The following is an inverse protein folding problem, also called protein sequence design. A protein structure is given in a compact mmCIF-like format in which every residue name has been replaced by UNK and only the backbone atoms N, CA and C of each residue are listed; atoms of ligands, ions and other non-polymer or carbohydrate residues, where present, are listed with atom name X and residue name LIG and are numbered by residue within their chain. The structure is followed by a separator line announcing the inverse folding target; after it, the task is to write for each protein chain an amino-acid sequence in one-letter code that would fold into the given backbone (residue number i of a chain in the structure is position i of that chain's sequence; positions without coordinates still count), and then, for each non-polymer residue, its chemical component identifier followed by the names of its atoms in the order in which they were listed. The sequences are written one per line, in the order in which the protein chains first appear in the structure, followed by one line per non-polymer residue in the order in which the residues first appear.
data_IF_100035454472
#
_entry.id   IF_100035454472
#
_cell.length_a   1.000
_cell.length_b   1.000
_cell.length_c   1.000
_cell.angle_alpha   90.00
_cell.angle_beta   90.00
_cell.angle_gamma   90.00
#
_symmetry.space_group_name_H-M   'P 1'
#
loop_
_entity.id
_entity.type
_entity.pdbx_description
1 polymer ?
#
# COMPACT_ATOMS: atom_id res chain seq x y z
N UNK A 1 5.76 1.27 -14.63
CA UNK A 1 6.52 0.95 -13.44
C UNK A 1 6.66 -0.10 -12.47
N UNK A 2 5.68 -0.05 -11.53
CA UNK A 2 5.33 -1.44 -10.69
C UNK A 2 5.42 -2.51 -10.93
N UNK A 3 4.53 -2.92 -12.80
CA UNK A 3 4.16 -4.43 -12.95
C UNK A 3 5.90 -4.91 -13.52
N UNK A 4 7.31 -3.90 -13.35
CA UNK A 4 8.85 -4.14 -14.07
C UNK A 4 9.00 -4.76 -12.76
N UNK A 5 8.74 -4.46 -11.37
CA UNK A 5 9.06 -4.48 -10.49
C UNK A 5 8.32 -6.16 -9.50
N UNK A 6 6.82 -6.39 -9.86
CA UNK A 6 6.13 -7.09 -9.24
C UNK A 6 5.19 -7.84 -10.45
N UNK A 7 5.80 -8.70 -11.05
CA UNK A 7 5.61 -9.31 -12.56
C UNK A 7 4.31 -9.81 -12.31
N UNK A 8 3.91 -10.37 -11.16
CA UNK A 8 2.51 -10.89 -10.98
C UNK A 8 1.35 -9.85 -11.01
N UNK A 9 1.37 -8.56 -11.16
CA UNK A 9 0.69 -7.50 -10.80
C UNK A 9 0.00 -7.30 -12.69
N UNK A 10 -0.52 -7.59 -12.79
CA UNK A 10 -2.01 -7.39 -14.16
C UNK A 10 -1.93 -8.68 -14.21
N UNK A 11 -1.91 -9.70 -14.17
CA UNK A 11 -1.68 -11.38 -14.28
C UNK A 11 -2.54 -11.49 -12.83
N UNK A 12 -3.84 -13.08 -13.15
CA UNK A 12 -4.68 -13.36 -12.45
C UNK A 12 -4.38 -13.69 -11.31
N UNK A 13 -2.93 -13.68 -10.60
CA UNK A 13 -2.82 -14.13 -9.40
C UNK A 13 -2.84 -13.24 -8.59
N UNK A 14 -2.88 -11.61 -8.78
CA UNK A 14 -2.93 -10.59 -8.46
C UNK A 14 -4.50 -10.01 -8.49
N UNK A 15 -5.26 -9.96 -7.84
CA UNK A 15 -7.16 -9.77 -7.85
C UNK A 15 -7.06 -8.59 -7.21
N UNK A 16 -7.21 -8.93 -5.70
CA UNK A 16 -8.31 -8.04 -4.34
C UNK A 16 -6.45 -6.97 -4.46
N UNK A 17 -6.71 -5.82 -4.94
CA UNK A 17 -5.80 -4.56 -4.30
C UNK A 17 -6.27 -3.58 -3.63
N UNK A 18 -5.60 -3.48 -2.89
CA UNK A 18 -5.88 -1.69 -1.99
C UNK A 18 -4.61 -0.97 -1.68
N UNK A 19 -5.11 0.50 -2.06
CA UNK A 19 -4.43 1.91 -2.23
C UNK A 19 -4.78 2.31 -0.75
N UNK A 20 -3.78 2.24 -0.45
CA UNK A 20 -3.89 2.83 1.54
C UNK A 20 -4.08 4.08 1.40
N UNK A 21 -3.54 5.08 0.42
CA UNK A 21 -3.59 6.28 0.46
C UNK A 21 -3.89 6.97 -0.73
N UNK A 22 -5.07 6.66 -0.74
CA UNK A 22 -5.57 7.70 -2.55
C UNK A 22 -5.59 8.70 -2.27
N UNK A 23 -5.33 9.45 -3.52
CA UNK A 23 -5.46 10.89 -3.72
C UNK A 23 -6.15 11.38 -4.11
N UNK A 24 -5.92 10.90 -5.87
CA UNK A 24 -7.73 10.93 -6.56
C UNK A 24 -7.80 9.53 -7.28
N UNK A 25 -7.38 8.42 -6.92
CA UNK A 25 -7.66 7.11 -7.18
C UNK A 25 -6.83 7.05 -8.83
N UNK A 26 -5.55 7.59 -8.49
CA UNK A 26 -4.44 7.17 -9.55
C UNK A 26 -3.92 6.15 -10.06
N UNK A 27 -4.04 5.73 -8.40
CA UNK A 27 -3.34 4.46 -8.98
C UNK A 27 -4.24 2.98 -9.52
N UNK A 28 -5.27 3.46 -9.28
CA UNK A 28 -6.37 2.07 -9.60
C UNK A 28 -6.76 2.75 -10.98
N UNK A 29 -7.06 3.63 -11.40
CA UNK A 29 -7.21 4.64 -12.39
C UNK A 29 -5.62 3.76 -14.05
N UNK A 30 -4.38 3.56 -13.11
CA UNK A 30 -3.18 2.99 -14.02
C UNK A 30 -3.98 1.14 -14.25
N UNK A 31 -4.74 0.44 -13.42
CA UNK A 31 -4.84 -0.26 -13.56
C UNK A 31 -6.50 -0.92 -13.94
N UNK A 32 -7.21 -0.30 -14.35
CA UNK A 32 -7.89 -0.15 -15.00
C UNK A 32 -8.96 -1.65 -16.23
N UNK A 33 -7.95 -1.60 -16.65
CA UNK A 33 -7.77 -2.93 -17.89
C UNK A 33 -7.62 -4.28 -17.26
N UNK A 34 -6.68 -4.49 -16.21
CA UNK A 34 -5.82 -5.30 -15.62
C UNK A 34 -6.68 -6.10 -15.03
N UNK A 35 -7.23 -7.13 -14.64
CA UNK A 35 -7.99 -8.63 -14.73
C UNK A 35 -7.92 -8.63 -12.94
N UNK A 36 -8.31 -7.10 -11.89
CA UNK A 36 -8.22 -7.29 -10.46
C UNK A 36 -8.76 -5.64 -10.46
N UNK A 37 -9.16 -5.69 -8.89
CA UNK A 37 -9.74 -4.37 -8.40
C UNK A 37 -9.40 -4.23 -7.49
N UNK A 38 -9.34 -2.46 -7.50
CA UNK A 38 -8.54 -1.73 -6.59
C UNK A 38 -9.34 -1.32 -5.10
N UNK A 39 -9.57 -1.39 -4.07
CA UNK A 39 -9.96 -0.39 -2.87
C UNK A 39 -9.18 0.75 -2.95
N UNK A 40 -9.90 1.60 -3.15
CA UNK A 40 -8.66 2.91 -2.69
C UNK A 40 -9.11 3.58 -1.31
N UNK A 41 -8.49 3.76 -0.39
CA UNK A 41 -8.96 4.61 0.78
C UNK A 41 -8.06 5.84 0.99
N UNK A 42 -9.13 6.43 1.55
CA UNK A 42 -9.20 8.47 1.65
C UNK A 42 -8.89 8.11 3.06
N UNK A 43 -7.63 8.86 3.69
CA UNK A 43 -7.64 8.87 4.88
C UNK A 43 -8.62 10.46 5.61
N UNK A 44 -9.05 9.50 6.71
CA UNK A 44 -9.92 10.60 7.50
C UNK A 44 -9.81 12.28 7.48
N UNK A 45 -8.52 12.05 7.83
CA UNK A 45 -7.84 13.22 8.10
C UNK A 45 -6.91 13.87 7.26
N UNK A 46 -7.38 13.71 5.77
CA UNK A 46 -6.52 14.10 4.57
C UNK A 46 -7.32 14.76 3.62
N UNK A 47 -7.10 15.08 2.43
CA UNK A 47 -7.65 15.70 1.74
C UNK A 47 -9.63 15.45 1.40
N UNK A 48 -10.42 15.68 1.43
CA UNK A 48 -11.33 14.84 1.13
C UNK A 48 -11.57 14.56 -0.77
N UNK A 49 -10.86 14.05 -1.22
CA UNK A 49 -10.82 13.55 -2.41
C UNK A 49 -11.99 12.19 -3.26
N UNK A 50 -12.73 11.57 -1.63
CA UNK A 50 -13.74 10.42 -2.29
C UNK A 50 -14.87 10.50 -2.79
N UNK A 51 -15.39 12.20 -3.07
CA UNK A 51 -16.22 12.09 -4.34
C UNK A 51 -15.25 12.25 -6.03
N UNK A 52 -14.43 12.33 -5.49
CA UNK A 52 -13.43 12.44 -7.41
C UNK A 52 -13.26 10.91 -7.43
N UNK A 53 -12.62 10.38 -6.08
CA UNK A 53 -13.10 9.04 -7.33
C UNK A 53 -13.75 8.04 -7.66
N UNK A 54 -15.22 8.80 -6.85
CA UNK A 54 -16.70 8.01 -7.09
C UNK A 54 -16.75 8.65 -8.75
N UNK A 55 -16.78 9.93 -9.06
CA UNK A 55 -16.91 10.73 -10.28
C UNK A 55 -16.48 9.25 -11.16
N UNK A 56 -14.80 9.22 -10.52
CA UNK A 56 -14.49 8.08 -12.21
C UNK A 56 -14.79 6.31 -11.95
N UNK A 57 -15.57 6.72 -11.27
CA UNK A 57 -16.39 5.59 -11.49
C UNK A 57 -15.76 4.12 -10.53
N UNK A 58 -14.69 4.50 -9.26
CA UNK A 58 -13.83 3.69 -8.74
C UNK A 58 -14.20 3.28 -7.04
N UNK A 59 -14.18 2.17 -7.13
CA UNK A 59 -14.59 1.96 -5.74
C UNK A 59 -13.69 2.54 -4.71
N UNK A 60 -14.22 3.08 -3.09
CA UNK A 60 -13.23 3.41 -2.40
C UNK A 60 -14.18 3.80 -1.39
N UNK A 61 -13.31 4.15 0.20
CA UNK A 61 -13.83 4.09 1.62
C UNK A 61 -13.08 4.97 2.49
N UNK A 62 -13.32 6.06 3.55
CA UNK A 62 -12.67 6.62 4.31
C UNK A 62 -11.99 5.27 5.53
N UNK A 63 -10.49 5.97 6.13
CA UNK A 63 -10.52 5.18 6.72
C UNK A 63 -9.80 6.03 7.77
N UNK A 64 -9.76 5.66 9.18
CA UNK A 64 -8.64 5.90 9.89
C UNK A 64 -7.20 5.51 10.18
N UNK A 65 -6.04 5.23 9.67
CA UNK A 65 -4.96 4.56 9.86
C UNK A 65 -4.54 4.21 11.17
N UNK A 66 -5.00 5.12 12.11
CA UNK A 66 -5.00 4.70 13.80
C UNK A 66 -5.91 3.57 14.44
N UNK A 67 -7.23 3.40 13.53
CA UNK A 67 -7.97 2.50 14.22
C UNK A 67 -7.95 1.01 13.06
N UNK A 68 -8.44 -0.23 13.28
CA UNK A 68 -8.29 -1.51 12.60
C UNK A 68 -9.17 -0.93 11.19
N UNK A 69 -9.07 -1.66 10.27
CA UNK A 69 -9.85 -1.39 8.64
C UNK A 69 -11.03 -2.75 8.82
N UNK A 70 -12.18 -1.85 8.41
CA UNK A 70 -13.28 -3.23 8.82
C UNK A 70 -12.95 -3.74 7.56
N UNK A 71 -12.58 -5.31 7.53
CA UNK A 71 -11.95 -6.02 6.39
C UNK A 71 -11.68 -7.44 6.95
N UNK A 72 -11.84 -8.52 6.84
CA UNK A 72 -11.34 -9.84 7.45
C UNK A 72 -9.93 -9.77 7.01
N UNK A 73 -9.37 -10.66 8.10
CA UNK A 73 -7.71 -10.81 7.98
C UNK A 73 -7.70 -11.82 5.95
N UNK A 74 -6.08 -11.14 5.73
CA UNK A 74 -5.71 -12.25 4.71
C UNK A 74 -6.69 -11.62 3.24
N UNK A 75 -7.22 -10.02 3.26
CA UNK A 75 -8.45 -10.23 1.95
C UNK A 75 -7.76 -9.82 1.06
N UNK A 76 -6.28 -8.66 1.03
CA UNK A 76 -5.91 -8.31 0.25
C UNK A 76 -4.27 -9.14 -0.53
N UNK A 77 -4.64 -9.20 -1.99
CA UNK A 77 -3.24 -9.91 -2.35
C UNK A 77 -2.24 -8.82 -2.15
N UNK A 78 -2.32 -7.71 -2.67
CA UNK A 78 -1.76 -6.61 -2.82
C UNK A 78 -2.16 -5.36 -2.06
N UNK A 79 -1.02 -4.55 -1.16
CA UNK A 79 -1.28 -3.08 -0.66
C UNK A 79 -0.38 -2.41 -1.04
N UNK A 80 -0.32 -1.20 -1.75
CA UNK A 80 -0.27 -0.30 -2.31
C UNK A 80 -0.05 1.31 -1.21
N UNK A 81 0.84 1.82 -0.61
CA UNK A 81 1.31 2.27 0.23
C UNK A 81 2.12 3.62 -0.80
N UNK A 82 1.37 5.03 -0.52
CA UNK A 82 2.12 5.98 -1.16
C UNK A 82 1.87 7.29 -0.01
N UNK A 83 3.33 7.47 0.50
CA UNK A 83 3.25 8.82 1.50
C UNK A 83 2.32 8.45 2.25
N UNK A 84 1.56 7.52 2.95
CA UNK A 84 0.88 7.74 4.21
C UNK A 84 1.79 7.81 5.38
N UNK A 85 2.87 7.33 5.86
CA UNK A 85 3.58 7.62 6.72
C UNK A 85 3.84 8.86 6.97
N UNK A 86 4.52 9.61 6.00
CA UNK A 86 4.84 10.98 6.35
C UNK A 86 3.22 11.52 6.41
N UNK A 87 2.36 11.28 6.08
CA UNK A 87 0.93 11.86 6.15
C UNK A 87 -0.14 11.37 7.97
N UNK A 88 0.92 10.38 8.15
CA UNK A 88 -0.37 10.22 9.54
C UNK A 88 0.59 9.70 10.19
N UNK A 89 1.98 10.04 10.17
CA UNK A 89 3.13 9.41 11.59
C UNK A 89 2.79 10.40 13.14
N UNK A 90 2.21 11.78 12.64
CA UNK A 90 2.25 12.35 13.75
C UNK A 90 0.65 12.14 14.63
N UNK A 91 0.02 11.32 14.24
CA UNK A 91 -1.73 10.80 14.86
C UNK A 91 -1.17 9.21 15.55
N UNK A 92 -0.63 8.57 14.90
CA UNK A 92 -0.28 7.39 15.19
C UNK A 92 1.02 6.52 15.06
N UNK A 93 1.23 5.74 16.02
CA UNK A 93 2.70 4.52 15.61
C UNK A 93 2.37 3.66 14.60
N UNK A 94 3.41 4.13 13.33
CA UNK A 94 3.78 3.19 11.94
C UNK A 94 3.35 1.84 12.61
N UNK A 95 4.20 1.13 13.98
CA UNK A 95 4.04 -0.02 14.16
C UNK A 95 2.53 -0.51 14.15
N UNK A 96 1.81 0.03 14.68
CA UNK A 96 0.12 0.00 14.25
C UNK A 96 -0.31 -0.31 13.17
N UNK A 97 -0.11 0.73 12.74
CA UNK A 97 -0.49 0.66 11.18
C UNK A 97 0.01 -0.62 10.10
N UNK A 98 1.17 -1.08 10.26
CA UNK A 98 2.15 -2.05 9.94
C UNK A 98 1.44 -3.63 10.88
N UNK A 99 0.90 -3.80 11.86
CA UNK A 99 0.10 -4.90 12.39
C UNK A 99 -1.10 -4.59 11.54
N UNK A 100 -1.83 -3.50 11.10
CA UNK A 100 -3.30 -3.78 10.64
C UNK A 100 -2.87 -4.07 8.94
N UNK A 101 -1.77 -3.84 8.28
CA UNK A 101 -0.91 -4.13 7.33
C UNK A 101 -0.62 -5.63 7.33
N UNK A 102 -0.12 -6.28 7.88
CA UNK A 102 0.11 -7.68 8.23
C UNK A 102 -1.31 -8.57 8.10
N UNK A 103 -1.79 -7.75 9.14
CA UNK A 103 -3.39 -8.62 9.50
C UNK A 103 -4.20 -9.22 8.37
N UNK A 104 -4.31 -7.80 7.01
CA UNK A 104 -5.62 -7.79 6.33
C UNK A 104 -4.40 -8.40 4.91
N UNK A 105 -3.12 -8.32 4.95
CA UNK A 105 -2.39 -8.78 3.93
C UNK A 105 -2.20 -10.46 3.45
N UNK A 106 -2.69 -11.23 2.54
CA UNK A 106 -2.96 -12.54 2.24
C UNK A 106 -1.28 -12.82 2.27
N UNK A 107 -1.08 -14.21 2.95
CA UNK A 107 0.46 -15.15 3.05
C UNK A 107 0.54 -15.21 1.26
N UNK A 108 2.09 -14.78 0.93
CA UNK A 108 2.55 -14.55 -0.39
C UNK A 108 2.08 -13.20 -0.72
N UNK A 109 1.08 -12.29 -0.45
CA UNK A 109 1.19 -11.66 -0.99
C UNK A 109 2.23 -10.35 -0.79
N UNK A 110 1.84 -9.52 -1.66
CA UNK A 110 2.82 -7.99 -2.02
C UNK A 110 2.83 -6.85 -1.16
N UNK A 111 3.70 -6.14 -0.98
CA UNK A 111 3.60 -4.83 -0.43
C UNK A 111 4.73 -3.75 -1.55
N UNK A 112 3.82 -2.79 -2.11
CA UNK A 112 4.36 -1.99 -2.78
C UNK A 112 4.47 -0.26 -1.97
N UNK A 113 5.87 0.30 -1.67
CA UNK A 113 5.70 1.75 -0.42
C UNK A 113 6.53 2.25 -1.13
N UNK A 114 5.94 3.52 -1.48
CA UNK A 114 7.11 4.74 -1.75
C UNK A 114 6.97 5.47 -0.21
N UNK A 115 7.52 5.95 0.05
CA UNK A 115 7.97 6.90 1.05
C UNK A 115 9.39 7.46 1.31
N UNK A 116 9.58 8.53 1.96
CA UNK A 116 10.90 9.07 2.20
C UNK A 116 11.84 7.65 3.04
N UNK A 117 12.96 7.66 2.65
CA UNK A 117 14.14 6.73 2.92
C UNK A 117 13.53 6.74 4.54
N UNK A 118 13.33 7.55 5.84
CA UNK A 118 13.54 7.09 7.11
C UNK A 118 12.18 6.66 7.20
N UNK A 119 11.05 6.55 6.73
CA UNK A 119 9.89 5.34 6.95
C UNK A 119 10.39 4.07 6.36
N UNK A 120 10.81 3.91 4.99
CA UNK A 120 11.84 2.99 4.45
C UNK A 120 12.60 1.68 5.38
N UNK A 121 13.23 2.53 5.97
CA UNK A 121 14.23 1.91 7.07
C UNK A 121 13.64 1.42 8.26
N UNK A 122 12.42 2.55 8.61
CA UNK A 122 12.33 1.52 9.51
C UNK A 122 11.08 0.56 9.72
N UNK A 123 10.57 0.88 8.45
CA UNK A 123 8.94 0.06 7.77
C UNK A 123 10.25 -1.47 7.68
N UNK A 124 11.51 -1.48 7.07
CA UNK A 124 11.98 -2.83 6.52
C UNK A 124 12.78 -3.40 8.14
N UNK A 125 13.06 -3.07 8.92
CA UNK A 125 13.73 -3.61 10.15
C UNK A 125 12.13 -4.17 11.06
N UNK A 126 10.97 -2.98 10.78
CA UNK A 126 9.42 -3.95 11.56
C UNK A 126 9.16 -5.04 10.99
N UNK A 127 9.10 -4.86 9.24
CA UNK A 127 9.30 -5.71 8.72
C UNK A 127 9.73 -7.70 8.50
N UNK A 128 10.93 -7.22 8.89
CA UNK A 128 12.15 -8.30 9.19
C UNK A 128 11.39 -9.33 10.01
N UNK A 129 11.09 -8.38 11.59
CA UNK A 129 10.57 -9.25 12.56
C UNK A 129 8.83 -9.62 12.42
N UNK A 130 8.44 -9.20 11.28
CA UNK A 130 6.99 -9.72 10.63
C UNK A 130 7.31 -11.08 9.75
N UNK A 131 8.43 -11.46 9.20
CA UNK A 131 8.52 -12.27 8.63
C UNK A 131 8.97 -11.67 7.06
N UNK A 132 8.46 -11.03 6.44
CA UNK A 132 8.47 -10.08 5.72
C UNK A 132 9.89 -10.08 4.90
N UNK A 133 10.20 -10.54 3.21
CA UNK A 133 10.96 -9.96 2.65
C UNK A 133 10.72 -8.99 1.87
N UNK A 134 12.09 -8.14 2.15
CA UNK A 134 11.93 -6.77 1.78
C UNK A 134 13.02 -6.37 1.16
N UNK A 135 12.74 -5.91 -0.33
CA UNK A 135 13.78 -5.20 -0.96
C UNK A 135 13.60 -3.84 -1.67
N UNK A 136 14.59 -2.71 -0.77
CA UNK A 136 14.49 -1.33 -1.49
C UNK A 136 15.24 -1.40 -3.15
N UNK A 137 14.56 0.21 -3.86
CA UNK A 137 14.57 0.22 -4.74
C UNK A 137 14.48 1.43 -5.06
N UNK A 138 15.45 2.48 -5.55
CA UNK A 138 15.47 3.95 -6.64
C UNK A 138 13.97 4.09 -6.94
N UNK A 139 13.40 5.15 -6.82
CA UNK A 139 12.25 5.39 -7.45
C UNK A 139 12.93 5.79 -8.97
N UNK A 140 12.13 5.97 -10.33
CA UNK A 140 12.12 6.61 -11.52
C UNK A 140 12.74 7.88 -11.22
N UNK A 141 12.43 8.45 -10.32
CA UNK A 141 13.28 9.85 -9.96
C UNK A 141 14.31 9.85 -9.14
N UNK A 142 15.32 9.31 -9.57
CA UNK A 142 16.31 8.86 -8.04
C UNK A 142 17.02 10.02 -8.10
N UNK A 143 16.86 11.36 -9.12
CA UNK A 143 17.49 12.94 -8.92
C UNK A 143 17.65 13.59 -7.59
N UNK A 144 16.21 13.03 -6.98
CA UNK A 144 15.90 13.53 -5.47
C UNK A 144 16.31 13.28 -4.39
N UNK A 145 16.55 12.54 -4.57
CA UNK A 145 16.34 11.37 -3.20
C UNK A 145 15.57 11.39 -2.45
N UNK A 146 14.39 12.12 -2.23
CA UNK A 146 13.24 12.55 -1.16
C UNK A 146 12.88 11.36 -0.95
N UNK A 147 12.52 10.52 -2.44
CA UNK A 147 11.46 9.29 -1.55
C UNK A 147 12.32 7.70 -2.33
N UNK A 148 12.13 6.56 -1.93
CA UNK A 148 12.56 5.71 -2.16
C UNK A 148 11.31 4.62 -1.86
N UNK A 149 11.42 3.45 -2.79
CA UNK A 149 10.41 2.29 -2.93
C UNK A 149 11.46 1.08 -2.53
N UNK A 150 9.89 0.99 -1.61
CA UNK A 150 10.10 -0.74 -0.78
C UNK A 150 8.83 -1.65 -1.01
N UNK A 151 9.70 -2.70 -1.40
CA UNK A 151 8.69 -3.79 -2.28
C UNK A 151 9.07 -5.11 -1.09
N UNK A 152 7.84 -5.39 -0.64
CA UNK A 152 7.64 -6.37 0.71
C UNK A 152 7.17 -7.35 0.04
N UNK A 153 7.38 -8.83 0.03
CA UNK A 153 6.17 -10.47 -0.05
C UNK A 153 6.34 -10.92 1.44
N UNK A 154 5.39 -10.99 2.05
CA UNK A 154 5.08 -11.52 3.65
C UNK A 154 5.09 -13.28 3.43
N UNK A 155 5.73 -13.97 3.76
CA UNK A 155 6.23 -15.48 3.85
C UNK A 155 4.69 -16.03 4.28
N UNK A 156 5.15 -17.25 3.64
CA UNK A 156 4.06 -17.97 4.36
C UNK A 156 4.17 -18.94 5.55
N UNK A 157 3.49 -18.68 6.62
CA UNK A 157 4.07 -19.26 8.12
C UNK A 157 3.90 -20.36 8.26
N UNK A 158 3.88 -21.11 7.22
CA UNK A 158 3.83 -22.56 7.40
C UNK A 158 5.12 -23.41 7.41
#
# INVERSE_FOLDING_TARGET
HYKTLVPDLGTDKIRNVMDMNTLYGGFAAALINDPLWVMNVVSSYGLNSLNVVYDRGLIGTYNDWCEAFSTYPRTYDLLHVDGLFSAESHRCEMKYVLLEMDRILRPAGYVIMRESPHFVNSVKNLAAGMRWNCHQRDTENARNGDEKLLICQKKDWR
#
